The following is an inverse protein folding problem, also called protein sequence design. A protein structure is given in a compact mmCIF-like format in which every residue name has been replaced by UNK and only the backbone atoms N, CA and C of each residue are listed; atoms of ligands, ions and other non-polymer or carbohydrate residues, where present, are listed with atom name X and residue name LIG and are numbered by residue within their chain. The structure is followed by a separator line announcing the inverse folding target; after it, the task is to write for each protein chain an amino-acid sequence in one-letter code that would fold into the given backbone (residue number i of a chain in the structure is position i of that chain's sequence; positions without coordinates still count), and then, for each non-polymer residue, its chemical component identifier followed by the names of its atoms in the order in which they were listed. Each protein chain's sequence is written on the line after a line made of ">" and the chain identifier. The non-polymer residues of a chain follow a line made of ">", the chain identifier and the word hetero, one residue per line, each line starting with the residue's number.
data_IF_618277067835
#
_entry.id   IF_618277067835
#
_cell.length_a   1.000
_cell.length_b   1.000
_cell.length_c   1.000
_cell.angle_alpha   90.00
_cell.angle_beta   90.00
_cell.angle_gamma   90.00
#
_symmetry.space_group_name_H-M   'P 1'
#
loop_
_entity.id
_entity.type
_entity.pdbx_description
1 polymer ?
#
# COMPACT_ATOMS: atom_id res chain seq x y z
N UNK A 1 -6.97 31.28 26.25
CA UNK A 1 -5.65 30.02 25.96
C UNK A 1 -7.21 29.41 26.79
N UNK A 2 -7.76 28.21 27.07
CA UNK A 2 -8.68 27.36 27.62
C UNK A 2 -7.53 26.60 29.00
N UNK A 3 -7.64 26.92 30.02
CA UNK A 3 -7.04 25.99 31.54
C UNK A 3 -7.12 24.60 31.48
N UNK A 4 -8.17 23.70 30.77
CA UNK A 4 -8.31 22.91 30.89
C UNK A 4 -7.44 21.96 29.93
N UNK A 5 -6.32 22.01 29.40
CA UNK A 5 -5.22 21.75 28.36
C UNK A 5 -4.43 20.90 29.24
N UNK A 6 -4.44 21.33 30.92
CA UNK A 6 -2.74 21.37 31.80
C UNK A 6 -2.73 20.09 32.55
N UNK A 7 -4.24 19.10 32.89
CA UNK A 7 -4.23 17.90 33.86
C UNK A 7 -4.43 17.08 32.89
N UNK A 8 -5.15 16.96 31.66
CA UNK A 8 -5.13 15.79 30.79
C UNK A 8 -3.91 14.92 30.27
N UNK A 9 -3.57 13.61 30.63
CA UNK A 9 -2.80 12.77 30.24
C UNK A 9 -3.00 11.76 29.35
N UNK A 10 -2.62 11.36 28.76
CA UNK A 10 -2.23 10.27 27.32
C UNK A 10 -0.87 9.18 27.56
N UNK A 11 -2.16 7.25 26.88
CA UNK A 11 -1.13 6.97 26.82
C UNK A 11 -0.21 6.93 25.10
N UNK A 12 1.11 7.03 24.92
CA UNK A 12 1.54 7.27 23.56
C UNK A 12 1.19 5.57 23.04
N UNK A 13 0.97 5.23 21.76
CA UNK A 13 0.28 4.21 20.99
C UNK A 13 2.30 3.55 20.47
N UNK A 14 3.53 4.20 20.98
CA UNK A 14 4.41 3.48 20.29
C UNK A 14 5.04 2.88 21.60
N UNK A 15 5.65 4.41 22.51
CA UNK A 15 6.06 4.44 23.64
C UNK A 15 5.40 3.72 24.96
N UNK A 16 4.13 3.06 24.86
CA UNK A 16 3.32 3.45 25.91
C UNK A 16 3.37 3.98 27.20
N UNK A 17 4.35 5.03 27.50
CA UNK A 17 4.40 6.13 28.34
C UNK A 17 2.94 6.53 28.49
N UNK A 18 2.96 6.97 29.97
CA UNK A 18 1.37 8.50 29.99
C UNK A 18 2.44 9.92 29.80
N UNK A 19 2.02 10.40 29.06
CA UNK A 19 2.29 12.02 28.49
C UNK A 19 1.36 12.73 29.08
N UNK A 20 1.44 14.31 28.74
CA UNK A 20 0.26 15.45 28.67
C UNK A 20 -0.16 15.35 27.46
N UNK A 21 -1.20 16.24 27.32
CA UNK A 21 -2.12 15.77 26.05
C UNK A 21 -1.29 17.15 25.34
N UNK A 22 0.02 18.10 25.84
CA UNK A 22 1.09 18.60 24.79
C UNK A 22 1.68 18.08 23.90
N UNK A 23 2.10 16.80 24.62
CA UNK A 23 2.98 15.85 23.76
C UNK A 23 2.39 15.56 22.29
N UNK A 24 1.05 15.63 22.38
CA UNK A 24 0.29 15.05 20.99
C UNK A 24 -0.11 15.98 20.13
N UNK A 25 0.03 15.75 19.37
CA UNK A 25 -0.34 16.66 18.08
C UNK A 25 -1.77 16.27 17.71
N UNK A 26 -2.70 17.83 17.66
CA UNK A 26 -3.91 17.67 17.11
C UNK A 26 -4.13 17.04 15.72
N UNK A 27 -5.25 16.37 15.49
CA UNK A 27 -5.97 16.02 14.41
C UNK A 27 -5.61 17.20 13.60
N UNK A 28 -5.69 16.99 12.11
CA UNK A 28 -6.17 18.18 11.64
C UNK A 28 -7.10 17.15 10.28
N UNK A 29 -7.96 17.83 9.61
CA UNK A 29 -8.89 17.92 8.32
C UNK A 29 -10.32 17.96 8.68
N UNK A 30 -10.96 17.93 7.37
CA UNK A 30 -13.02 17.75 7.59
C UNK A 30 -13.40 17.11 8.46
N UNK A 31 -12.71 15.53 9.10
CA UNK A 31 -13.04 14.83 9.83
C UNK A 31 -12.41 14.94 11.44
N UNK A 32 -11.73 15.79 11.44
CA UNK A 32 -11.59 15.66 12.94
C UNK A 32 -12.73 16.44 14.31
N UNK A 33 -12.82 15.50 14.83
CA UNK A 33 -13.87 16.40 16.17
C UNK A 33 -13.22 17.31 16.87
N UNK A 34 -13.49 18.67 17.01
CA UNK A 34 -12.52 19.36 17.63
C UNK A 34 -12.23 18.75 19.04
N UNK A 35 -10.22 19.44 19.57
CA UNK A 35 -9.41 18.37 20.43
C UNK A 35 -8.74 17.28 20.05
N UNK A 36 -9.30 16.48 19.20
CA UNK A 36 -9.11 15.10 18.95
C UNK A 36 -7.64 15.40 18.99
N UNK A 37 -6.50 14.52 19.61
CA UNK A 37 -5.11 14.32 19.88
C UNK A 37 -4.34 13.21 18.50
N UNK A 38 -3.81 12.74 18.21
CA UNK A 38 -2.98 11.54 17.51
C UNK A 38 -3.14 11.01 18.74
N UNK A 39 -2.44 9.65 18.23
CA UNK A 39 -2.00 8.44 19.15
C UNK A 39 -0.19 8.61 19.87
N UNK A 40 0.18 8.92 18.58
CA UNK A 40 2.00 8.97 18.90
C UNK A 40 2.22 10.45 19.87
N UNK A 41 3.09 10.41 20.24
CA UNK A 41 3.77 11.40 21.28
C UNK A 41 5.02 12.41 20.25
N UNK A 42 5.10 13.05 20.59
CA UNK A 42 6.13 14.15 19.96
C UNK A 42 7.27 13.33 19.44
N UNK A 43 7.87 13.16 20.32
CA UNK A 43 9.76 12.61 20.27
C UNK A 43 9.22 10.79 19.59
N UNK A 44 8.59 10.26 19.94
CA UNK A 44 8.52 8.98 18.87
C UNK A 44 7.78 9.39 17.36
N UNK A 45 7.18 10.18 16.73
CA UNK A 45 7.26 10.82 15.73
C UNK A 45 8.47 11.35 14.71
N UNK A 46 9.22 12.27 16.05
CA UNK A 46 10.48 12.66 15.14
C UNK A 46 11.59 11.40 15.27
N UNK A 47 11.51 10.35 16.14
CA UNK A 47 12.84 9.35 16.34
C UNK A 47 12.07 8.70 14.71
N UNK A 48 10.85 7.88 14.48
CA UNK A 48 10.27 7.30 13.11
C UNK A 48 10.49 8.46 11.62
N UNK A 49 10.54 9.47 11.69
CA UNK A 49 10.78 10.42 10.80
C UNK A 49 12.15 10.52 10.38
N UNK A 50 13.00 10.20 11.83
CA UNK A 50 14.48 10.01 11.20
C UNK A 50 14.91 9.04 10.55
N UNK A 51 14.15 8.07 11.34
CA UNK A 51 14.68 6.22 11.03
C UNK A 51 13.83 6.19 9.47
N UNK A 52 12.76 6.71 9.03
CA UNK A 52 12.43 6.83 7.56
C UNK A 52 13.28 7.73 6.66
N UNK A 53 13.65 8.48 6.98
CA UNK A 53 14.65 9.58 5.95
C UNK A 53 15.91 9.08 6.29
N UNK A 54 16.61 8.00 6.97
CA UNK A 54 17.34 7.05 6.76
C UNK A 54 17.55 5.96 6.11
N UNK A 55 16.36 5.34 5.92
CA UNK A 55 15.61 4.01 5.36
C UNK A 55 15.87 4.94 3.77
N UNK A 56 15.27 5.77 3.50
CA UNK A 56 15.34 6.59 2.07
C UNK A 56 16.63 7.54 1.45
N UNK A 57 17.72 7.40 2.66
CA UNK A 57 19.25 7.79 2.34
C UNK A 57 20.23 7.38 2.20
N UNK A 58 19.74 5.82 2.57
CA UNK A 58 20.70 4.70 2.36
C UNK A 58 20.33 2.97 2.15
N UNK A 59 19.87 2.86 0.64
CA UNK A 59 18.79 1.10 -0.01
C UNK A 59 19.86 0.23 0.30
N UNK A 60 20.75 0.51 1.20
CA UNK A 60 22.08 -0.69 1.21
C UNK A 60 22.24 -1.42 2.55
N UNK A 61 21.37 -1.30 3.72
CA UNK A 61 21.57 -1.49 4.79
C UNK A 61 20.01 -2.45 5.08
N UNK A 62 19.34 -3.01 4.55
CA UNK A 62 18.13 -4.00 4.44
C UNK A 62 18.80 -5.10 4.36
N UNK A 63 19.52 -5.61 5.24
CA UNK A 63 19.38 -7.02 6.02
C UNK A 63 20.42 -7.12 6.94
N UNK A 64 20.17 -7.77 7.70
CA UNK A 64 20.54 -8.21 9.63
C UNK A 64 20.26 -7.05 10.11
N UNK A 65 19.25 -6.96 11.11
CA UNK A 65 19.12 -6.82 12.56
C UNK A 65 17.65 -7.17 12.68
N UNK A 66 17.83 -8.40 13.85
CA UNK A 66 16.90 -8.49 14.62
C UNK A 66 15.25 -8.83 14.33
N UNK A 67 14.74 -10.25 14.11
CA UNK A 67 13.99 -10.93 14.98
C UNK A 67 14.02 -10.48 16.25
N UNK A 68 13.50 -9.59 16.96
CA UNK A 68 12.28 -10.20 18.19
C UNK A 68 10.62 -10.22 18.38
N UNK A 69 10.51 -11.61 17.73
CA UNK A 69 8.98 -12.02 18.07
C UNK A 69 7.98 -11.61 19.62
N UNK A 70 7.67 -10.86 19.26
CA UNK A 70 6.61 -10.78 20.20
C UNK A 70 5.36 -12.19 20.16
N UNK A 71 5.67 -12.64 20.68
CA UNK A 71 4.79 -13.85 21.15
C UNK A 71 3.66 -13.19 21.74
N UNK A 72 2.70 -12.92 21.02
CA UNK A 72 1.37 -12.67 21.70
C UNK A 72 0.45 -13.86 22.24
N UNK A 73 1.12 -14.25 23.64
CA UNK A 73 0.24 -15.08 24.53
C UNK A 73 -1.27 -14.53 24.77
N UNK A 74 -2.24 -15.02 24.19
CA UNK A 74 -3.79 -14.28 24.58
C UNK A 74 -3.84 -15.55 25.75
N UNK A 75 -3.62 -14.69 27.00
CA UNK A 75 -4.45 -15.44 28.22
C UNK A 75 -6.02 -14.13 27.90
N UNK A 76 -6.77 -14.71 28.12
CA UNK A 76 -8.05 -14.95 28.56
C UNK A 76 -8.10 -14.05 30.27
N UNK A 77 -8.94 -13.10 29.65
CA UNK A 77 -9.55 -11.82 30.98
C UNK A 77 -10.33 -12.55 31.40
N UNK A 78 -11.20 -12.75 32.58
CA UNK A 78 -11.92 -13.23 33.05
C UNK A 78 -12.90 -12.49 33.13
N UNK A 79 -14.19 -12.83 32.30
CA UNK A 79 -15.51 -11.67 32.98
C UNK A 79 -16.36 -11.97 34.35
N UNK A 80 -15.27 -11.22 35.07
CA UNK A 80 -16.44 -10.28 36.01
C UNK A 80 -17.88 -10.10 35.46
N UNK A 81 -18.73 -10.43 36.10
CA UNK A 81 -19.76 -10.55 36.55
C UNK A 81 -20.40 -9.38 37.52
N UNK A 82 -21.08 -8.39 37.49
CA UNK A 82 -21.47 -7.32 38.47
C UNK A 82 -23.02 -7.05 38.39
N UNK A 83 -24.02 -7.09 39.79
CA UNK A 83 -25.00 -7.63 40.04
C UNK A 83 -26.01 -6.37 39.66
N UNK A 84 -27.46 -7.18 39.45
CA UNK A 84 -28.69 -6.77 39.70
C UNK A 84 -28.98 -5.81 41.03
N UNK A 85 -29.28 -4.27 40.54
CA UNK A 85 -30.43 -3.71 41.98
C UNK A 85 -31.51 -3.06 41.21
N UNK A 86 -32.55 -4.04 41.58
CA UNK A 86 -33.69 -3.69 41.43
C UNK A 86 -34.18 -2.12 42.33
N UNK A 87 -35.12 -1.50 41.69
CA UNK A 87 -35.51 -0.16 41.89
C UNK A 87 -36.86 0.28 40.83
N UNK A 88 -37.96 -0.34 41.80
CA UNK A 88 -39.61 0.19 41.41
C UNK A 88 -40.00 1.34 41.00
N UNK A 89 -40.92 1.79 40.01
CA UNK A 89 -41.33 3.00 40.69
C UNK A 89 -42.92 2.35 39.35
N UNK A 90 -43.68 2.77 39.50
CA UNK A 90 -45.16 2.46 38.70
C UNK A 90 -45.25 3.60 37.98
N UNK A 91 -46.01 3.28 36.89
CA UNK A 91 -46.65 4.14 35.82
C UNK A 91 -47.62 3.82 34.23
N UNK A 92 -48.42 3.00 34.58
CA UNK A 92 -49.86 3.46 33.73
C UNK A 92 -49.32 2.33 32.50
N UNK A 93 -49.96 1.82 32.06
CA UNK A 93 -49.93 0.67 30.78
C UNK A 93 -51.13 1.84 29.59
N UNK A 94 -50.56 2.11 28.36
CA UNK A 94 -51.26 2.56 27.16
C UNK A 94 -51.70 1.83 26.49
N UNK A 95 -52.87 1.36 25.73
CA UNK A 95 -53.33 -0.40 25.03
C UNK A 95 -53.04 -0.03 23.99
N UNK A 96 -52.26 0.93 23.06
CA UNK A 96 -52.11 0.86 21.72
C UNK A 96 -50.84 1.36 21.27
N UNK A 97 -49.80 0.41 20.76
CA UNK A 97 -48.64 0.58 20.73
C UNK A 97 -48.19 -0.76 19.91
N UNK A 98 -48.51 -1.42 18.30
CA UNK A 98 -48.06 -2.11 17.70
C UNK A 98 -46.66 -2.57 18.21
N UNK A 99 -46.56 -3.23 18.55
CA UNK A 99 -44.95 -3.83 18.81
C UNK A 99 -44.36 -4.93 17.64
N UNK A 100 -43.67 -3.40 16.54
CA UNK A 100 -42.67 -3.92 15.84
C UNK A 100 -42.07 -4.77 16.79
N UNK A 101 -41.38 -6.45 16.29
CA UNK A 101 -40.67 -6.97 16.78
C UNK A 101 -39.31 -7.03 16.52
N UNK A 102 -38.44 -6.35 17.38
CA UNK A 102 -37.13 -6.50 17.55
C UNK A 102 -36.65 -7.71 16.98
N UNK A 103 -36.51 -7.96 15.80
CA UNK A 103 -35.78 -9.20 15.38
C UNK A 103 -34.46 -8.34 15.30
N UNK A 104 -33.68 -8.33 16.45
CA UNK A 104 -32.03 -8.73 16.39
C UNK A 104 -32.04 -8.87 14.88
N UNK A 105 -31.54 -8.13 13.90
CA UNK A 105 -31.00 -8.39 12.57
C UNK A 105 -29.82 -8.81 12.83
N UNK A 106 -29.33 -10.22 13.03
CA UNK A 106 -28.31 -11.06 12.97
C UNK A 106 -27.37 -10.33 11.90
N UNK A 107 -26.71 -9.96 12.54
CA UNK A 107 -25.20 -9.56 11.74
C UNK A 107 -24.44 -10.73 10.96
N UNK A 108 -24.36 -10.32 9.62
CA UNK A 108 -24.20 -11.37 9.01
C UNK A 108 -22.86 -11.85 9.21
N UNK A 109 -22.25 -13.16 9.23
CA UNK A 109 -20.66 -13.29 9.81
C UNK A 109 -19.86 -12.48 8.27
N UNK A 110 -19.30 -11.65 8.60
CA UNK A 110 -18.30 -11.52 7.50
C UNK A 110 -17.59 -12.21 6.92
N UNK A 111 -18.07 -12.97 5.51
CA UNK A 111 -17.32 -13.92 4.66
C UNK A 111 -16.06 -13.03 4.60
N UNK A 112 -14.93 -13.93 5.81
CA UNK A 112 -13.99 -13.22 5.27
C UNK A 112 -13.03 -14.07 3.57
N UNK A 113 -13.77 -13.07 3.09
CA UNK A 113 -13.35 -13.73 1.36
C UNK A 113 -12.02 -13.88 1.37
N UNK A 114 -11.72 -14.71 0.86
CA UNK A 114 -10.42 -15.45 0.60
C UNK A 114 -9.08 -14.09 -0.05
N UNK A 115 -8.43 -13.58 0.84
CA UNK A 115 -7.28 -12.64 0.51
C UNK A 115 -6.76 -12.65 -0.68
N UNK A 116 -6.82 -11.77 -1.94
CA UNK A 116 -6.30 -11.96 -3.28
C UNK A 116 -4.27 -12.14 -3.11
N UNK A 117 -4.21 -12.86 -3.68
CA UNK A 117 -2.48 -12.30 -3.90
C UNK A 117 -1.92 -11.79 -4.78
N UNK A 118 -1.17 -10.36 -4.19
CA UNK A 118 -0.91 -9.58 -5.12
C UNK A 118 -0.02 -9.45 -6.28
N UNK A 119 0.64 -11.05 -6.39
CA UNK A 119 1.36 -11.25 -7.34
C UNK A 119 1.19 -12.35 -8.33
N UNK A 120 -0.35 -12.87 -7.89
CA UNK A 120 -0.66 -14.01 -8.77
C UNK A 120 -1.59 -13.31 -10.24
N UNK A 121 -1.40 -13.50 -11.08
CA UNK A 121 -2.07 -13.11 -12.23
C UNK A 121 -3.32 -14.14 -12.11
N UNK A 122 -3.16 -15.58 -12.13
CA UNK A 122 -4.27 -16.14 -12.29
C UNK A 122 -5.78 -16.03 -11.37
N UNK A 123 -5.68 -15.06 -10.39
CA UNK A 123 -6.68 -14.61 -9.84
C UNK A 123 -7.67 -13.62 -10.73
N UNK A 124 -7.40 -13.25 -11.64
CA UNK A 124 -7.71 -12.16 -12.13
C UNK A 124 -8.98 -13.00 -12.88
N UNK A 125 -9.99 -12.01 -13.39
CA UNK A 125 -11.40 -12.92 -13.91
C UNK A 125 -11.80 -11.49 -14.74
N UNK A 126 -11.51 -11.53 -16.35
CA UNK A 126 -11.52 -10.31 -17.35
C UNK A 126 -13.61 -10.18 -16.84
N UNK A 127 -13.67 -8.77 -17.79
CA UNK A 127 -15.21 -8.76 -17.82
C UNK A 127 -15.78 -9.61 -19.13
N UNK A 128 -17.09 -9.74 -19.35
CA UNK A 128 -17.44 -10.31 -20.67
C UNK A 128 -17.18 -9.69 -21.96
N UNK A 129 -16.01 -9.02 -22.57
CA UNK A 129 -15.65 -8.32 -23.39
C UNK A 129 -14.03 -8.79 -23.53
N UNK A 130 -13.18 -9.50 -21.86
CA UNK A 130 -12.05 -9.72 -22.18
C UNK A 130 -11.18 -9.24 -21.47
N UNK A 131 -11.76 -7.44 -20.80
CA UNK A 131 -10.90 -7.09 -20.38
C UNK A 131 -10.72 -7.11 -19.09
N UNK A 132 -9.39 -6.15 -18.44
CA UNK A 132 -9.20 -5.80 -17.08
C UNK A 132 -9.07 -4.08 -17.06
N UNK A 133 -9.40 -3.71 -15.58
CA UNK A 133 -8.82 -2.54 -15.55
C UNK A 133 -7.62 -2.53 -15.01
N UNK A 134 -7.21 -1.31 -15.65
CA UNK A 134 -5.49 -0.93 -15.00
C UNK A 134 -6.00 0.44 -14.40
N UNK A 135 -5.20 0.64 -13.45
CA UNK A 135 -5.33 2.05 -12.87
C UNK A 135 -3.76 1.91 -12.48
N UNK A 136 -3.16 3.79 -12.18
CA UNK A 136 -2.32 4.11 -11.87
C UNK A 136 -2.47 5.71 -11.51
N UNK A 137 -1.09 5.98 -11.64
CA UNK A 137 -0.85 7.84 -11.01
C UNK A 137 0.37 8.25 -12.51
N UNK A 138 -0.22 9.21 -13.02
CA UNK A 138 0.79 9.82 -13.87
C UNK A 138 2.18 10.61 -13.00
N UNK A 139 3.23 11.09 -14.24
CA UNK A 139 4.78 11.68 -13.33
C UNK A 139 3.89 12.88 -12.83
N UNK A 140 3.08 13.59 -12.58
CA UNK A 140 2.32 14.92 -11.98
C UNK A 140 1.07 14.44 -10.95
N UNK A 141 1.58 12.95 -10.48
CA UNK A 141 0.50 12.04 -9.26
C UNK A 141 -1.14 12.16 -10.22
N UNK A 142 -1.49 12.54 -11.23
CA UNK A 142 -2.94 12.45 -11.46
C UNK A 142 -3.36 10.87 -11.52
N UNK A 143 -4.50 10.34 -11.06
CA UNK A 143 -5.02 9.43 -11.03
C UNK A 143 -5.43 8.90 -12.49
N UNK A 144 -5.42 7.97 -13.30
CA UNK A 144 -5.66 7.17 -14.03
C UNK A 144 -6.47 6.17 -14.22
N UNK A 145 -6.71 5.66 -15.32
CA UNK A 145 -7.82 4.06 -15.21
C UNK A 145 -7.57 3.67 -16.75
N UNK A 146 -7.49 2.63 -17.32
CA UNK A 146 -7.72 2.28 -18.67
C UNK A 146 -7.98 1.04 -18.58
N UNK A 147 -8.92 0.77 -19.79
CA UNK A 147 -8.84 -1.48 -20.05
C UNK A 147 -8.16 -1.66 -20.69
N UNK A 148 -7.62 -2.72 -20.41
CA UNK A 148 -6.48 -3.58 -21.14
C UNK A 148 -7.02 -5.08 -21.30
N UNK A 149 -6.41 -5.82 -22.62
CA UNK A 149 -6.24 -7.42 -22.47
C UNK A 149 -6.01 -7.55 -20.92
N UNK A 150 -6.64 -9.08 -20.61
CA UNK A 150 -6.17 -10.04 -19.99
C UNK A 150 -4.70 -10.49 -20.40
N UNK A 151 -4.38 -10.86 -21.36
CA UNK A 151 -3.06 -11.34 -21.35
C UNK A 151 -2.18 -10.04 -20.68
N UNK A 152 -2.11 -8.94 -21.74
CA UNK A 152 -1.18 -7.69 -21.48
C UNK A 152 -1.17 -7.62 -19.99
N UNK A 153 -2.82 -7.86 -18.63
CA UNK A 153 -2.62 -7.67 -17.73
C UNK A 153 -1.99 -8.71 -16.63
N UNK A 154 -2.13 -9.90 -17.48
CA UNK A 154 -1.17 -10.62 -16.46
C UNK A 154 0.57 -10.81 -16.87
N UNK A 155 0.98 -10.66 -17.87
CA UNK A 155 2.17 -10.30 -18.66
C UNK A 155 3.13 -8.97 -17.89
N UNK A 156 1.98 -7.81 -17.19
CA UNK A 156 2.14 -7.01 -16.65
C UNK A 156 2.54 -7.26 -14.98
N UNK A 157 1.81 -7.97 -14.48
CA UNK A 157 1.89 -8.73 -13.14
C UNK A 157 2.70 -9.89 -12.95
N UNK A 158 2.89 -10.86 -13.99
CA UNK A 158 4.28 -11.51 -14.04
C UNK A 158 5.75 -11.10 -13.82
N UNK A 159 5.80 -9.63 -14.92
CA UNK A 159 7.19 -9.43 -15.34
C UNK A 159 6.98 -7.99 -13.87
N UNK A 160 6.36 -7.76 -12.67
CA UNK A 160 6.55 -7.05 -11.43
C UNK A 160 6.56 -5.64 -12.24
N UNK A 161 5.70 -5.00 -12.91
CA UNK A 161 5.58 -3.90 -13.37
C UNK A 161 3.60 -3.27 -12.86
N UNK A 162 2.77 -4.45 -12.50
CA UNK A 162 1.21 -4.08 -11.64
C UNK A 162 1.23 -5.11 -10.67
N UNK A 163 0.27 -5.40 -9.89
CA UNK A 163 0.22 -5.54 -8.78
C UNK A 163 -1.68 -5.99 -8.82
N UNK A 164 -2.23 -6.94 -8.52
CA UNK A 164 -3.48 -7.46 -8.52
C UNK A 164 -3.88 -6.74 -7.15
N UNK A 165 -5.14 -5.83 -7.37
CA UNK A 165 -5.70 -5.08 -6.27
C UNK A 165 -7.11 -5.71 -5.84
N UNK A 166 -7.70 -6.10 -7.14
CA UNK A 166 -9.38 -6.82 -6.82
C UNK A 166 -9.32 -7.90 -8.68
N UNK A 167 -9.99 -8.91 -8.39
CA UNK A 167 -10.45 -10.43 -9.08
C UNK A 167 -10.64 -9.14 -10.80
N UNK A 168 -10.80 -8.01 -10.87
CA UNK A 168 -11.05 -7.16 -12.21
C UNK A 168 -10.52 -6.22 -12.36
N UNK A 169 -8.96 -6.12 -11.53
CA UNK A 169 -8.38 -4.44 -11.54
C UNK A 169 -6.79 -4.58 -10.87
N UNK A 170 -5.92 -4.29 -12.09
CA UNK A 170 -4.49 -4.26 -11.78
C UNK A 170 -4.13 -2.58 -11.15
N UNK A 171 -3.07 -2.69 -10.34
CA UNK A 171 -2.51 -1.09 -10.45
C UNK A 171 -1.09 -1.44 -10.89
N UNK A 172 -0.43 -0.45 -11.44
CA UNK A 172 0.83 -0.24 -11.97
C UNK A 172 1.22 0.56 -10.70
N UNK A 173 2.42 -0.03 -10.75
CA UNK A 173 3.44 -0.12 -9.30
C UNK A 173 4.35 1.69 -9.34
N UNK A 174 4.92 1.55 -11.12
CA UNK A 174 5.39 3.18 -11.11
C UNK A 174 4.97 4.13 -12.11
N UNK A 175 5.18 5.25 -11.49
CA UNK A 175 5.14 6.24 -13.24
C UNK A 175 5.72 6.40 -14.24
N UNK A 176 5.77 6.95 -15.06
CA UNK A 176 7.06 6.53 -15.94
C UNK A 176 8.24 7.29 -15.25
N UNK A 177 8.35 8.42 -14.98
CA UNK A 177 9.26 8.63 -14.35
C UNK A 177 10.34 8.32 -13.11
N UNK A 178 9.16 7.15 -12.51
CA UNK A 178 9.34 6.58 -11.65
C UNK A 178 9.99 5.27 -11.47
N UNK A 179 9.35 4.84 -13.11
CA UNK A 179 9.69 3.46 -13.50
C UNK A 179 11.24 3.43 -13.83
N UNK A 180 11.76 4.87 -14.66
CA UNK A 180 12.79 4.99 -15.30
C UNK A 180 14.08 5.06 -14.15
N UNK A 181 13.90 5.92 -13.11
CA UNK A 181 14.66 5.89 -11.80
C UNK A 181 14.76 4.55 -11.60
N UNK A 182 13.88 4.33 -11.51
CA UNK A 182 13.73 2.33 -10.71
C UNK A 182 15.34 1.35 -11.54
N UNK A 183 14.74 1.32 -12.84
CA UNK A 183 15.27 0.51 -13.87
C UNK A 183 17.10 1.47 -13.42
N UNK A 184 17.32 2.80 -13.54
CA UNK A 184 19.02 3.15 -13.60
C UNK A 184 19.18 2.65 -12.36
N UNK A 185 18.10 2.69 -11.34
CA UNK A 185 19.35 2.45 -10.15
C UNK A 185 19.38 0.73 -9.68
N UNK A 186 18.07 0.39 -10.31
CA UNK A 186 18.32 -1.68 -10.22
C UNK A 186 19.57 -1.71 -10.71
N UNK A 187 19.69 -1.16 -11.97
CA UNK A 187 21.40 -1.72 -12.84
C UNK A 187 22.53 -0.73 -12.41
N UNK A 188 22.55 -0.14 -11.41
CA UNK A 188 23.69 0.68 -10.88
C UNK A 188 23.95 1.85 -11.75
N UNK A 189 23.12 2.22 -12.86
CA UNK A 189 23.89 3.32 -13.99
C UNK A 189 24.75 2.71 -14.82
N UNK A 190 24.95 1.20 -14.65
CA UNK A 190 25.87 0.36 -15.90
C UNK A 190 24.74 -0.16 -16.99
N UNK A 191 25.26 0.28 -18.26
CA UNK A 191 24.70 -0.27 -19.76
C UNK A 191 25.31 -1.63 -19.73
N UNK A 192 23.69 -2.24 -19.95
CA UNK A 192 23.33 -3.87 -20.15
C UNK A 192 24.14 -3.84 -21.33
N UNK A 193 24.17 -3.35 -22.46
CA UNK A 193 25.13 -3.54 -23.53
C UNK A 193 26.86 -3.54 -23.61
N UNK A 194 27.01 -2.24 -22.90
CA UNK A 194 28.47 -2.67 -23.13
C UNK A 194 29.42 -1.93 -21.43
N UNK A 195 28.42 -2.18 -20.61
CA UNK A 195 29.30 -1.90 -19.37
C UNK A 195 29.86 -0.77 -19.33
N UNK A 196 29.68 0.09 -19.93
CA UNK A 196 29.95 1.62 -19.42
C UNK A 196 28.48 2.31 -18.89
N UNK A 197 29.09 3.59 -18.30
CA UNK A 197 27.91 4.36 -17.84
C UNK A 197 26.44 4.78 -18.50
N UNK A 198 25.27 4.20 -18.17
CA UNK A 198 24.10 4.37 -18.42
C UNK A 198 23.26 5.09 -17.90
N UNK A 199 22.51 5.98 -18.33
CA UNK A 199 21.29 7.10 -18.05
C UNK A 199 20.08 7.22 -18.27
N UNK A 200 19.83 6.11 -19.45
CA UNK A 200 18.94 5.74 -20.47
C UNK A 200 18.33 4.51 -20.41
N UNK A 201 16.95 3.84 -20.75
CA UNK A 201 16.33 2.74 -20.46
C UNK A 201 16.27 2.27 -22.03
N UNK A 202 16.09 1.32 -22.44
CA UNK A 202 16.13 0.62 -23.13
C UNK A 202 15.38 -0.70 -23.39
N UNK A 203 14.66 -1.26 -24.05
CA UNK A 203 13.81 -2.41 -23.94
C UNK A 203 14.28 -3.98 -24.56
N UNK A 204 14.35 -4.72 -24.44
CA UNK A 204 14.95 -6.18 -24.30
C UNK A 204 14.45 -6.81 -26.01
N UNK A 205 12.95 -6.84 -25.52
CA UNK A 205 12.30 -6.80 -26.46
C UNK A 205 11.97 -5.62 -26.88
N UNK A 206 12.23 -4.82 -28.22
CA UNK A 206 11.40 -3.51 -28.76
C UNK A 206 10.18 -3.65 -28.82
N UNK A 207 9.32 -2.15 -28.61
CA UNK A 207 7.64 -1.93 -28.35
C UNK A 207 6.97 -2.39 -29.92
N UNK A 208 8.42 -2.28 -31.04
CA UNK A 208 7.03 -2.32 -32.23
C UNK A 208 7.54 -3.98 -32.06
N UNK A 209 8.00 -4.80 -31.82
CA UNK A 209 7.73 -6.30 -31.89
C UNK A 209 6.87 -6.91 -30.49
N UNK A 210 6.24 -5.99 -30.10
CA UNK A 210 5.58 -5.99 -28.80
C UNK A 210 5.83 -5.85 -27.69
N UNK A 211 7.52 -5.96 -27.32
CA UNK A 211 7.57 -5.64 -25.90
C UNK A 211 7.25 -4.84 -25.03
N UNK A 212 6.63 -5.21 -23.95
CA UNK A 212 6.38 -4.00 -22.82
C UNK A 212 7.30 -2.90 -22.00
N UNK A 213 6.76 -2.12 -21.30
CA UNK A 213 7.97 -1.39 -20.49
C UNK A 213 7.18 -2.17 -19.29
N UNK A 214 8.41 -3.12 -18.86
CA UNK A 214 8.13 -3.66 -17.31
C UNK A 214 9.83 -3.98 -16.78
N UNK A 215 9.96 -4.40 -15.85
CA UNK A 215 11.03 -4.77 -14.67
C UNK A 215 11.80 -5.42 -16.00
N UNK A 216 11.20 -6.44 -16.39
CA UNK A 216 11.83 -7.65 -16.71
C UNK A 216 12.50 -7.59 -18.41
N UNK A 217 12.16 -6.99 -18.76
CA UNK A 217 12.07 -6.23 -20.36
C UNK A 217 12.86 -4.91 -20.76
N UNK A 218 12.88 -4.45 -19.47
CA UNK A 218 13.73 -3.10 -19.71
C UNK A 218 15.07 -2.82 -18.76
N UNK A 219 16.17 -2.65 -19.70
CA UNK A 219 17.16 -2.49 -19.19
C UNK A 219 18.13 -0.85 -18.75
N UNK A 220 19.23 -0.74 -18.16
CA UNK A 220 19.55 0.43 -18.08
C UNK A 220 20.94 0.43 -19.39
N UNK A 221 20.64 1.34 -20.16
CA UNK A 221 21.39 1.65 -21.62
C UNK A 221 22.11 2.79 -21.89
N UNK A 222 23.45 3.17 -22.08
CA UNK A 222 24.24 4.39 -22.44
C UNK A 222 23.33 4.87 -24.01
N UNK A 223 23.36 6.17 -24.05
CA UNK A 223 22.94 6.46 -25.10
C UNK A 223 23.18 6.20 -26.18
N UNK A 224 24.97 6.26 -26.56
CA UNK A 224 25.15 5.31 -27.75
C UNK A 224 24.50 4.08 -28.23
N UNK A 225 25.07 2.92 -27.21
CA UNK A 225 23.68 2.05 -27.53
C UNK A 225 22.66 1.41 -27.53
N UNK A 226 21.91 2.83 -26.75
CA UNK A 226 20.33 2.77 -27.31
C UNK A 226 20.28 3.04 -28.88
N UNK A 227 20.56 4.14 -28.98
CA UNK A 227 20.57 4.35 -30.66
C UNK A 227 20.89 3.84 -31.60
N UNK A 228 22.43 2.85 -31.28
CA UNK A 228 22.86 1.84 -32.48
C UNK A 228 21.76 0.95 -32.14
N UNK A 229 21.28 0.18 -31.20
CA UNK A 229 20.49 -0.84 -31.02
C UNK A 229 19.12 -0.45 -31.85
N UNK A 230 18.22 0.53 -31.68
CA UNK A 230 17.37 0.76 -31.60
C UNK A 230 15.79 0.17 -32.08
N UNK A 231 15.54 -0.55 -33.33
CA UNK A 231 14.38 -1.70 -33.04
C UNK A 231 14.56 -2.65 -33.24
N UNK A 232 15.89 -3.28 -33.40
CA UNK A 232 16.75 -4.58 -33.25
C UNK A 232 16.20 -5.14 -31.96
N UNK A 233 16.12 -6.59 -32.12
CA UNK A 233 16.29 -7.26 -30.69
C UNK A 233 17.54 -7.30 -29.99
N UNK A 234 17.37 -7.79 -28.96
CA UNK A 234 18.87 -7.73 -28.38
C UNK A 234 20.17 -8.82 -28.68
N UNK A 235 19.28 -10.37 -29.12
CA UNK A 235 19.60 -11.20 -29.82
C UNK A 235 20.70 -10.62 -31.21
N UNK A 236 19.99 -9.59 -31.72
CA UNK A 236 20.08 -9.52 -33.14
C UNK A 236 21.33 -8.13 -32.80
N UNK A 237 21.40 -7.74 -31.81
CA UNK A 237 22.06 -6.43 -31.97
C UNK A 237 23.73 -6.99 -30.71
N UNK A 238 23.53 -7.92 -30.09
CA UNK A 238 24.31 -8.57 -29.57
C UNK A 238 25.38 -9.72 -30.02
N UNK A 239 25.11 -9.86 -31.41
CA UNK A 239 25.37 -10.82 -32.01
C UNK A 239 25.42 -12.45 -31.55
N UNK A 240 24.18 -12.77 -30.61
CA UNK A 240 24.27 -14.08 -29.59
C UNK A 240 23.77 -14.80 -31.18
N UNK A 241 23.89 -15.71 -31.84
CA UNK A 241 23.23 -16.41 -32.97
C UNK A 241 23.21 -17.67 -31.78
#
# INVERSE_FOLDING_TARGET
>A
MNDTDLLSTKQCAYCHKLKPLTEFRRRTGKRSKGQSRRGACRECRKQRETLNIKLTANPLLVKLDTIQTHQHTLLERPKEGKPSSAAASSGQSNPNRRVRGLEQRRKRPHAQGTKLNPEDPTQLIPSTKGMILMRGHSDKGRRWHQEIDLELAITLVREHAAIVVNRRTIRRLYSNKDFRAYILARDNYTCYFCGAYGDTIDHLLPRAKGGHTTPDNCVCACTLCNQTKADKSVEDFMGRI
#
